data_IF_124514650159
#
_entry.id   IF_124514650159
#
_cell.length_a   1.000
_cell.length_b   1.000
_cell.length_c   1.000
_cell.angle_alpha   90.00
_cell.angle_beta   90.00
_cell.angle_gamma   90.00
#
_symmetry.space_group_name_H-M   'P 1'
#
loop_
_entity.id
_entity.type
_entity.pdbx_description
1 polymer ?
#
# COMPACT_ATOMS: atom_id res chain seq x y z
N UNK A 1 11.46 -0.61 15.20
CA UNK A 1 13.23 -0.85 15.01
C UNK A 1 13.30 0.28 14.48
N UNK A 2 15.01 0.26 14.03
CA UNK A 2 15.77 1.05 14.30
C UNK A 2 15.44 1.23 12.50
N UNK A 3 15.62 0.38 11.70
CA UNK A 3 15.28 0.92 10.27
C UNK A 3 13.86 1.08 9.69
N UNK A 4 12.78 1.00 10.74
CA UNK A 4 11.76 1.46 9.90
C UNK A 4 11.86 3.26 10.54
N UNK A 5 12.63 3.68 11.57
CA UNK A 5 12.80 5.01 12.38
C UNK A 5 13.75 5.70 10.86
N UNK A 6 15.35 4.73 10.20
CA UNK A 6 15.90 5.40 9.37
C UNK A 6 14.72 5.59 8.08
N UNK A 7 14.26 4.95 7.61
CA UNK A 7 13.23 4.94 6.59
C UNK A 7 12.29 6.45 6.65
N UNK A 8 11.19 6.41 7.80
CA UNK A 8 10.71 7.44 7.95
C UNK A 8 11.46 8.83 7.94
N UNK A 9 12.79 8.60 8.36
CA UNK A 9 13.64 9.96 8.88
C UNK A 9 13.92 10.25 7.19
N UNK A 10 13.96 9.31 6.07
CA UNK A 10 14.53 10.20 4.65
C UNK A 10 13.30 9.87 4.17
N UNK A 11 12.16 9.85 4.38
CA UNK A 11 10.86 10.35 4.06
C UNK A 11 10.55 11.41 4.19
N UNK A 12 10.96 11.96 5.59
CA UNK A 12 10.57 13.27 6.49
C UNK A 12 10.96 14.29 5.48
N UNK A 13 12.33 14.36 4.68
CA UNK A 13 13.40 15.07 4.00
C UNK A 13 12.79 15.61 2.95
N UNK A 14 11.52 14.71 2.53
CA UNK A 14 10.89 15.36 1.79
C UNK A 14 9.21 16.09 1.30
N UNK A 15 9.26 16.19 3.08
CA UNK A 15 7.85 16.73 3.26
C UNK A 15 7.64 18.20 2.24
N UNK A 16 6.59 18.83 2.12
CA UNK A 16 6.16 19.81 1.67
C UNK A 16 5.10 20.41 2.09
N UNK A 17 5.34 21.26 2.76
CA UNK A 17 4.51 21.87 3.84
C UNK A 17 3.30 21.95 3.04
N UNK A 18 2.98 22.62 2.10
CA UNK A 18 1.98 22.89 1.48
C UNK A 18 1.19 21.50 1.00
N UNK A 19 1.42 20.19 1.03
CA UNK A 19 0.95 19.27 0.77
C UNK A 19 0.60 18.87 2.18
N UNK A 20 1.45 18.71 2.62
CA UNK A 20 1.11 18.34 4.72
C UNK A 20 -0.26 19.14 4.60
N UNK A 21 -0.67 20.12 4.48
CA UNK A 21 -1.99 21.14 5.34
C UNK A 21 -3.06 20.61 4.43
N UNK A 22 -2.64 20.23 2.56
CA UNK A 22 -3.95 20.45 1.94
C UNK A 22 -4.43 18.81 1.72
N UNK A 23 -3.50 17.96 1.88
CA UNK A 23 -3.59 16.74 2.15
C UNK A 23 -4.93 15.96 2.17
N UNK A 24 -5.01 15.86 4.01
CA UNK A 24 -6.03 15.56 5.00
C UNK A 24 -7.49 16.17 4.70
N UNK A 25 -7.69 17.32 3.82
CA UNK A 25 -8.92 17.48 3.32
C UNK A 25 -8.97 16.97 1.86
N UNK A 26 -8.33 16.64 1.02
CA UNK A 26 -8.03 16.23 0.08
C UNK A 26 -8.53 14.19 -0.07
N UNK A 27 -8.24 13.75 0.92
CA UNK A 27 -8.50 12.52 1.55
C UNK A 27 -9.65 12.29 2.50
N UNK A 28 -9.97 13.62 2.54
CA UNK A 28 -11.63 13.23 3.01
C UNK A 28 -11.27 12.39 4.99
N UNK A 29 -10.27 13.40 5.51
CA UNK A 29 -9.97 12.91 6.89
C UNK A 29 -10.66 13.16 8.48
N UNK A 30 -11.82 14.00 7.74
CA UNK A 30 -12.56 14.17 8.96
C UNK A 30 -13.89 13.23 9.77
N UNK A 31 -14.48 13.28 10.42
CA UNK A 31 -14.98 12.17 11.54
C UNK A 31 -16.28 12.06 9.93
N UNK A 32 -16.41 10.75 10.25
CA UNK A 32 -17.61 9.60 8.96
C UNK A 32 -16.76 10.05 8.03
N UNK A 33 -16.25 10.40 7.51
CA UNK A 33 -15.66 10.27 6.12
C UNK A 33 -14.67 9.26 5.72
N UNK A 34 -14.43 9.04 4.64
CA UNK A 34 -13.86 7.59 4.16
C UNK A 34 -12.46 7.48 4.64
N UNK A 35 -12.18 8.95 4.57
CA UNK A 35 -10.60 8.34 5.08
C UNK A 35 -10.29 8.79 6.58
N UNK A 36 -11.47 8.77 7.33
CA UNK A 36 -11.05 9.24 8.88
C UNK A 36 -9.86 8.42 9.34
N UNK A 37 -9.16 9.70 10.75
CA UNK A 37 -8.11 9.87 11.12
C UNK A 37 -6.87 9.37 10.18
N UNK A 38 -7.01 9.63 9.20
CA UNK A 38 -5.58 9.47 8.32
C UNK A 38 -4.46 10.62 8.46
N UNK A 39 -3.50 10.14 8.42
CA UNK A 39 -2.36 11.60 8.79
C UNK A 39 -1.62 11.68 7.80
N UNK A 40 -1.22 12.51 7.11
CA UNK A 40 -0.15 13.04 6.35
C UNK A 40 0.92 13.57 6.52
N UNK A 41 2.10 13.11 6.15
CA UNK A 41 3.35 14.22 6.25
C UNK A 41 3.47 15.22 5.06
N UNK A 42 2.82 15.11 4.15
CA UNK A 42 2.78 15.57 2.78
C UNK A 42 4.38 15.54 1.71
N UNK A 43 4.38 14.00 1.43
CA UNK A 43 5.19 13.71 0.36
C UNK A 43 4.83 13.54 -0.55
N UNK A 44 5.13 14.08 -2.29
CA UNK A 44 4.80 13.44 -3.28
C UNK A 44 4.69 11.75 -3.27
N UNK A 45 4.05 11.07 -4.38
CA UNK A 45 4.08 9.36 -5.05
C UNK A 45 5.45 9.50 -4.99
N UNK A 46 6.00 10.24 -6.73
CA UNK A 46 7.02 9.78 -6.94
C UNK A 46 8.54 9.58 -5.72
N UNK A 47 8.34 11.03 -4.63
CA UNK A 47 9.44 10.69 -3.85
C UNK A 47 8.78 9.61 -2.76
N UNK A 48 8.38 9.54 -2.14
CA UNK A 48 7.88 8.27 -1.32
C UNK A 48 8.18 6.77 -2.58
N UNK A 49 8.18 6.72 -3.34
CA UNK A 49 8.14 5.60 -4.63
C UNK A 49 9.66 5.68 -4.53
N UNK A 50 10.41 6.26 -4.68
CA UNK A 50 11.90 6.63 -4.79
C UNK A 50 12.50 6.14 -3.31
N UNK A 51 12.08 6.50 -2.05
CA UNK A 51 12.25 5.67 -0.98
C UNK A 51 12.64 4.40 -0.74
N UNK A 52 10.83 4.19 -1.56
CA UNK A 52 10.93 2.59 -1.35
C UNK A 52 11.43 2.08 -1.93
N UNK A 53 12.32 2.25 -3.47
CA UNK A 53 12.73 1.47 -4.17
C UNK A 53 14.41 1.22 -3.32
N UNK A 54 14.69 1.84 -2.65
CA UNK A 54 16.03 2.01 -2.03
C UNK A 54 15.76 0.81 -0.76
N UNK A 55 15.03 0.83 -0.48
CA UNK A 55 14.70 0.02 0.94
C UNK A 55 13.75 -1.47 0.29
N UNK A 56 14.20 -1.80 -0.73
CA UNK A 56 12.64 -2.66 -1.76
C UNK A 56 12.89 -4.37 -0.56
N UNK A 57 14.37 -4.24 -0.02
CA UNK A 57 14.84 -5.80 0.49
C UNK A 57 14.61 -5.94 1.60
N UNK A 58 14.27 -4.90 2.69
CA UNK A 58 13.86 -4.95 4.21
C UNK A 58 13.43 -6.59 4.37
N UNK A 59 13.37 -6.93 5.47
CA UNK A 59 12.75 -8.12 5.42
C UNK A 59 10.85 -7.42 5.89
N UNK A 60 9.94 -8.28 6.05
CA UNK A 60 8.92 -8.14 6.24
C UNK A 60 8.25 -7.57 7.17
N UNK A 61 8.90 -7.87 8.40
CA UNK A 61 8.48 -7.20 9.86
C UNK A 61 8.98 -5.41 10.13
N UNK A 62 10.05 -5.02 9.10
CA UNK A 62 9.85 -3.63 8.82
C UNK A 62 9.10 -3.42 7.95
N UNK A 63 8.69 -3.62 6.88
CA UNK A 63 7.32 -3.16 6.25
C UNK A 63 6.06 -3.65 7.04
N UNK A 64 5.72 -4.48 7.93
CA UNK A 64 4.71 -4.84 8.78
C UNK A 64 5.17 -3.13 9.54
N UNK A 65 5.66 -2.86 9.92
CA UNK A 65 6.41 -1.51 11.00
C UNK A 65 5.33 -0.60 10.10
N UNK A 66 5.90 -0.20 9.28
CA UNK A 66 5.63 0.54 8.66
C UNK A 66 4.17 0.56 8.22
N UNK A 67 3.74 -0.50 7.88
CA UNK A 67 2.53 -0.48 7.91
C UNK A 67 0.87 0.17 9.35
N UNK A 68 2.12 -0.42 10.19
CA UNK A 68 1.52 0.51 11.26
C UNK A 68 1.81 1.82 11.61
N UNK A 69 2.12 2.29 11.26
CA UNK A 69 2.30 3.95 11.28
C UNK A 69 0.99 4.80 11.12
N UNK A 70 0.89 5.66 11.88
CA UNK A 70 0.02 6.28 11.87
C UNK A 70 -0.03 7.61 10.36
N UNK A 71 1.36 7.46 9.69
CA UNK A 71 1.37 8.47 8.52
C UNK A 71 1.10 7.19 7.39
N UNK A 72 0.26 8.12 6.48
CA UNK A 72 -0.04 7.51 5.13
C UNK A 72 0.93 7.53 4.20
N UNK A 73 1.97 8.21 4.20
CA UNK A 73 3.05 8.10 3.45
C UNK A 73 3.93 6.74 3.72
N UNK A 74 4.05 6.90 5.15
CA UNK A 74 4.49 5.57 5.31
C UNK A 74 4.62 4.28 5.02
N UNK A 75 2.55 4.16 5.46
CA UNK A 75 2.19 3.02 4.98
C UNK A 75 2.39 2.50 3.35
N UNK A 76 2.04 3.95 2.44
CA UNK A 76 2.11 3.58 1.09
C UNK A 76 3.82 3.28 0.98
N UNK A 77 4.74 3.84 0.84
CA UNK A 77 6.18 3.27 1.47
C UNK A 77 6.48 1.78 1.39
N UNK A 78 5.64 1.67 2.13
CA UNK A 78 5.69 -0.09 2.41
C UNK A 78 4.92 -1.07 1.09
N UNK A 79 3.68 -0.55 0.69
CA UNK A 79 3.59 -1.01 -0.26
C UNK A 79 4.02 -1.10 -1.25
N UNK A 80 4.39 0.11 -2.02
CA UNK A 80 5.21 0.36 -2.79
C UNK A 80 6.39 -0.29 -2.57
N UNK A 81 7.11 -0.88 -1.60
CA UNK A 81 7.98 -1.65 -1.62
C UNK A 81 7.65 -3.17 -1.62
N UNK A 82 6.62 -3.20 -1.43
CA UNK A 82 6.22 -4.71 -2.07
C UNK A 82 5.89 -4.78 -3.53
N UNK A 83 5.19 -3.70 -4.41
CA UNK A 83 5.27 -3.77 -5.78
C UNK A 83 6.52 -3.79 -6.62
N UNK A 84 7.31 -3.28 -6.28
CA UNK A 84 8.82 -3.14 -6.97
C UNK A 84 9.01 -4.63 -6.26
N UNK A 85 9.05 -4.91 -5.51
CA UNK A 85 9.89 -6.12 -4.97
C UNK A 85 8.93 -7.54 -5.99
N UNK A 86 7.64 -7.34 -5.65
CA UNK A 86 6.93 -8.20 -6.89
C UNK A 86 7.78 -8.28 -7.77
N UNK A 87 8.14 -7.50 -8.98
CA UNK A 87 7.97 -7.63 -10.38
C UNK A 87 9.51 -8.12 -10.38
N UNK A 88 10.30 -8.50 -9.05
CA UNK A 88 11.71 -9.10 -9.47
C UNK A 88 11.85 -10.60 -9.14
N UNK A 89 10.33 -11.10 -8.63
CA UNK A 89 10.44 -12.11 -7.65
C UNK A 89 10.12 -13.31 -8.75
N UNK A 90 10.63 -14.38 -8.06
CA UNK A 90 10.09 -15.92 -8.89
C UNK A 90 8.43 -15.90 -8.14
N UNK A 91 7.75 -17.32 -8.22
CA UNK A 91 6.54 -17.44 -8.11
C UNK A 91 6.88 -18.00 -6.30
N UNK A 92 8.01 -18.34 -5.64
CA UNK A 92 7.57 -18.04 -4.76
C UNK A 92 7.84 -16.89 -4.09
N UNK A 93 8.45 -16.06 -3.85
CA UNK A 93 8.74 -15.22 -3.50
C UNK A 93 7.29 -13.98 -3.36
N UNK A 94 6.90 -14.38 -5.40
CA UNK A 94 5.11 -13.73 -5.46
C UNK A 94 4.30 -14.18 -4.49
N UNK A 95 4.31 -15.21 -3.88
CA UNK A 95 3.23 -16.10 -3.68
C UNK A 95 3.71 -15.08 -1.98
N UNK A 96 5.07 -15.21 -1.19
CA UNK A 96 5.07 -14.80 -0.26
C UNK A 96 4.98 -13.10 0.31
N UNK A 97 4.74 -12.41 -0.98
CA UNK A 97 4.23 -11.31 -1.09
C UNK A 97 2.71 -11.22 -0.78
N UNK A 98 2.17 -11.74 -2.23
CA UNK A 98 0.74 -11.60 -1.93
C UNK A 98 0.16 -12.22 -0.64
N UNK A 99 0.58 -13.17 -0.36
CA UNK A 99 -0.24 -13.77 1.20
C UNK A 99 0.40 -12.55 2.30
N UNK A 100 1.77 -12.26 2.42
CA UNK A 100 1.62 -10.96 3.54
C UNK A 100 1.00 -9.87 2.98
N UNK A 101 0.60 -9.44 1.66
CA UNK A 101 -0.25 -8.22 1.53
C UNK A 101 -1.35 -8.42 1.79
N UNK A 102 -2.08 -9.57 1.58
CA UNK A 102 -3.45 -10.21 2.32
C UNK A 102 -3.50 -10.01 3.53
N UNK A 103 -2.46 -10.48 4.11
CA UNK A 103 -2.58 -10.31 6.05
C UNK A 103 -2.62 -8.96 6.22
N UNK A 104 -2.36 -8.07 5.90
CA UNK A 104 -2.23 -6.21 6.48
C UNK A 104 -3.29 -5.40 5.77
N UNK A 105 -4.54 -6.04 5.04
CA UNK A 105 -5.08 -5.53 4.53
C UNK A 105 -6.22 -4.29 5.40
N UNK A 106 -6.34 -4.59 6.54
CA UNK A 106 -6.66 -3.62 7.88
C UNK A 106 -5.75 -2.62 7.84
N UNK A 107 -4.93 -2.40 7.22
CA UNK A 107 -3.45 -0.89 7.22
C UNK A 107 -3.74 -0.64 5.88
N UNK A 108 -4.34 -1.30 4.76
CA UNK A 108 -4.48 -0.32 3.29
C UNK A 108 -6.14 0.16 3.58
N UNK A 109 -6.21 1.18 4.10
CA UNK A 109 -7.00 2.17 4.55
C UNK A 109 -7.72 3.41 3.92
N UNK A 110 -7.15 3.58 2.22
CA UNK A 110 -7.66 4.61 1.53
C UNK A 110 -6.97 3.95 0.62
N UNK A 111 -8.21 5.38 -0.69
CA UNK A 111 -8.04 4.80 -1.99
C UNK A 111 -6.48 4.62 -2.71
N UNK A 112 -6.15 5.41 -2.32
CA UNK A 112 -4.49 5.51 -2.91
C UNK A 112 -3.30 4.46 -2.65
N UNK A 113 -3.79 3.92 -1.14
CA UNK A 113 -2.68 3.14 -0.55
C UNK A 113 -3.52 1.12 -1.44
N UNK A 114 -4.62 1.17 -1.37
CA UNK A 114 -4.71 0.33 -2.47
C UNK A 114 -4.73 0.45 -4.73
N UNK A 115 -4.89 1.65 -4.87
CA UNK A 115 -4.74 1.79 -6.12
C UNK A 115 -3.83 2.02 -6.86
N UNK A 116 -2.81 1.95 -5.90
CA UNK A 116 -1.58 1.86 -6.22
C UNK A 116 -0.72 0.75 -6.01
N UNK A 117 -0.64 -0.22 -5.44
CA UNK A 117 -0.83 -1.16 -5.02
C UNK A 117 -1.52 -2.95 -5.20
N UNK A 118 -3.05 -3.04 -4.99
CA UNK A 118 -3.45 -4.45 -5.35
C UNK A 118 -3.59 -4.59 -6.95
N UNK A 119 -3.36 -3.76 -8.17
CA UNK A 119 -3.01 -4.32 -9.44
C UNK A 119 -2.00 -5.17 -9.59
N UNK A 120 -0.79 -4.42 -9.15
CA UNK A 120 0.81 -4.35 -9.35
C UNK A 120 0.97 -6.02 -8.37
N UNK A 121 0.40 -6.36 -7.55
CA UNK A 121 0.22 -7.92 -6.62
C UNK A 121 -0.59 -8.39 -6.48
N UNK A 122 -1.93 -7.92 -6.20
CA UNK A 122 -3.10 -9.05 -6.50
C UNK A 122 -3.53 -9.37 -7.43
N UNK A 123 -3.62 -8.34 -8.27
CA UNK A 123 -4.13 -8.76 -9.79
C UNK A 123 -3.03 -9.48 -10.65
N UNK A 124 -2.36 -9.06 -10.67
CA UNK A 124 -0.49 -9.78 -11.06
C UNK A 124 -0.52 -10.99 -10.83
N UNK A 125 -1.01 -11.44 -9.32
CA UNK A 125 -0.51 -12.45 -8.38
C UNK A 125 -1.64 -13.61 -9.12
N UNK A 126 -2.46 -13.22 -9.42
CA UNK A 126 -4.04 -14.00 -9.87
C UNK A 126 -4.21 -13.99 -11.19
N UNK A 127 -3.83 -13.69 -12.26
CA UNK A 127 -3.77 -13.18 -13.72
C UNK A 127 -4.24 -15.44 -14.26
N UNK A 128 -3.11 -16.18 -13.59
CA UNK A 128 -3.14 -17.43 -13.92
C UNK A 128 -3.69 -17.99 -13.18
N UNK A 129 -4.43 -17.86 -11.99
CA UNK A 129 -4.68 -18.85 -10.71
C UNK A 129 -6.45 -18.58 -10.62
N UNK A 130 -7.03 -18.96 -10.01
CA UNK A 130 -7.91 -19.16 -9.33
C UNK A 130 -8.74 -18.06 -9.02
N UNK A 131 -9.89 -17.26 -8.86
CA UNK A 131 -10.18 -16.11 -8.27
C UNK A 131 -11.04 -15.86 -7.20
N UNK A 132 -10.85 -17.28 -6.49
CA UNK A 132 -11.73 -17.04 -5.10
C UNK A 132 -11.83 -15.97 -4.20
N UNK A 133 -10.06 -15.62 -4.02
CA UNK A 133 -9.81 -14.53 -3.49
C UNK A 133 -10.58 -13.43 -3.62
N UNK A 134 -10.78 -12.71 -4.48
CA UNK A 134 -11.39 -11.89 -5.06
C UNK A 134 -13.00 -11.70 -5.12
N UNK A 135 -13.70 -12.67 -5.22
CA UNK A 135 -15.16 -12.39 -4.37
C UNK A 135 -15.03 -12.87 -2.67
N UNK A 136 -14.01 -12.91 -2.53
CA UNK A 136 -13.88 -13.32 -0.65
C UNK A 136 -13.77 -11.96 -0.37
N UNK A 137 -13.00 -11.24 -0.93
CA UNK A 137 -12.35 -9.83 -0.51
C UNK A 137 -14.06 -8.66 -1.06
N UNK A 138 -14.29 -9.29 -1.94
CA UNK A 138 -15.84 -8.36 -2.45
C UNK A 138 -16.96 -8.24 -1.39
N UNK A 139 -16.82 -9.55 -1.13
CA UNK A 139 -17.84 -10.44 0.08
C UNK A 139 -17.64 -9.79 1.48
N UNK A 140 -16.30 -8.75 1.69
CA UNK A 140 -16.13 -8.36 2.73
C UNK A 140 -16.89 -7.14 3.20
N UNK A 141 -17.21 -7.16 5.10
CA UNK A 141 -17.67 -5.69 5.20
C UNK A 141 -16.83 -4.39 5.33
N UNK A 142 -15.46 -4.82 4.78
CA UNK A 142 -14.37 -3.47 5.22
C UNK A 142 -14.70 -3.44 3.62
N UNK A 143 -15.01 -1.78 3.56
CA UNK A 143 -14.69 -0.97 1.81
C UNK A 143 -13.50 -1.25 1.64
N UNK A 144 -12.19 -1.21 2.17
CA UNK A 144 -11.22 -1.21 1.18
C UNK A 144 -10.77 -2.32 0.50
N UNK A 145 -11.31 -3.67 1.60
CA UNK A 145 -11.26 -5.13 0.76
C UNK A 145 -12.41 -5.42 -0.43
N UNK A 146 -13.44 -4.64 -0.38
CA UNK A 146 -14.20 -4.76 -1.99
C UNK A 146 -13.63 -4.02 -2.92
N UNK A 147 -12.87 -2.60 -2.17
CA UNK A 147 -11.69 -1.81 -3.72
C UNK A 147 -10.75 -2.54 -4.02
N UNK A 148 -10.10 -3.23 -2.93
CA UNK A 148 -8.55 -4.46 -3.50
C UNK A 148 -9.40 -5.26 -3.85
N UNK A 149 -10.51 -5.61 -4.37
CA UNK A 149 -11.16 -6.47 -5.07
C UNK A 149 -11.69 -6.53 -6.77
N UNK A 150 -12.05 -5.26 -6.62
CA UNK A 150 -12.25 -4.35 -7.65
C UNK A 150 -11.32 -3.90 -8.60
N UNK A 151 -10.47 -3.31 -7.87
CA UNK A 151 -9.45 -2.86 -8.40
C UNK A 151 -8.05 -3.69 -9.21
N UNK A 152 -8.02 -4.92 -8.48
CA UNK A 152 -7.34 -5.88 -8.66
C UNK A 152 -7.40 -6.04 -10.06
N UNK A 153 -8.82 -6.37 -10.21
CA UNK A 153 -9.11 -6.49 -11.90
C UNK A 153 -8.53 -6.12 -12.93
N UNK A 154 -8.41 -4.72 -12.56
CA UNK A 154 -7.94 -3.97 -13.96
C UNK A 154 -6.40 -4.73 -14.78
N UNK A 155 -5.84 -5.57 -13.83
CA UNK A 155 -4.41 -6.04 -14.32
C UNK A 155 -4.87 -7.37 -14.86
N UNK A 156 -6.10 -7.91 -14.87
CA UNK A 156 -7.05 -8.70 -15.55
C UNK A 156 -7.23 -8.33 -16.87
N UNK A 157 -7.97 -7.37 -16.78
CA UNK A 157 -8.00 -7.08 -18.72
C UNK A 157 -7.01 -6.72 -19.54
N UNK A 158 -5.94 -6.13 -19.53
CA UNK A 158 -5.03 -6.19 -20.26
C UNK A 158 -4.22 -7.49 -21.29
N UNK A 159 -4.97 -8.56 -20.75
CA UNK A 159 -4.43 -9.51 -21.61
C UNK A 159 -5.70 -10.31 -22.38
#
# INVERSE_FOLDING_TARGET
MQKTKEIQQELEQYIDPVKREYLPNFFKTGKGQYGEGDKFLGIIVPNTRMVAKRHKDVPFEVMAELLQSEWHECRLCALLMLVERFKKCDEKGKKEIFDFYLSQTARINNWDLVDLSAPGIVGEYLKDKPRDVLYRLAGNELLWDQRIAVVSTYALIKN
#
